data_IF_993808978958
#
_entry.id   IF_993808978958
#
_cell.length_a   1.000
_cell.length_b   1.000
_cell.length_c   1.000
_cell.angle_alpha   90.00
_cell.angle_beta   90.00
_cell.angle_gamma   90.00
#
_symmetry.space_group_name_H-M   'P 1'
#
loop_
_entity.id
_entity.type
_entity.pdbx_description
1 polymer ?
#
# COMPACT_ATOMS: atom_id res chain seq x y z
N UNK A 1 6.10 -6.15 21.87
CA UNK A 1 6.81 -5.06 21.09
C UNK A 1 6.93 -3.29 21.61
N UNK A 2 7.64 -2.44 21.41
CA UNK A 2 7.15 -0.87 21.99
C UNK A 2 5.88 -0.49 20.94
N UNK A 3 5.10 0.20 21.73
CA UNK A 3 3.94 0.90 20.91
C UNK A 3 4.36 1.73 19.94
N UNK A 4 5.43 2.54 20.57
CA UNK A 4 5.96 3.94 18.98
C UNK A 4 6.80 2.71 17.98
N UNK A 5 7.02 1.73 18.16
CA UNK A 5 7.65 0.89 16.60
C UNK A 5 6.40 0.52 16.07
N UNK A 6 5.27 0.08 16.53
CA UNK A 6 4.09 -0.12 16.12
C UNK A 6 3.17 0.99 15.28
N UNK A 7 3.20 2.22 16.13
CA UNK A 7 3.11 3.10 15.54
C UNK A 7 3.71 3.77 13.78
N UNK A 8 5.28 4.03 14.55
CA UNK A 8 6.16 3.77 13.06
C UNK A 8 5.70 3.39 11.62
N UNK A 9 5.47 1.72 12.35
CA UNK A 9 5.21 0.81 11.68
C UNK A 9 3.98 1.33 10.09
N UNK A 10 3.15 1.88 11.01
CA UNK A 10 1.85 2.28 10.70
C UNK A 10 1.94 3.36 10.01
N UNK A 11 2.78 4.60 10.18
CA UNK A 11 2.75 5.79 9.39
C UNK A 11 4.04 5.24 7.84
N UNK A 12 5.02 4.59 8.43
CA UNK A 12 5.87 4.05 6.73
C UNK A 12 4.93 3.47 6.12
N UNK A 13 3.89 2.40 6.45
CA UNK A 13 2.90 1.80 5.70
C UNK A 13 1.64 2.82 4.68
N UNK A 14 1.04 3.76 5.64
CA UNK A 14 0.84 5.17 5.53
C UNK A 14 1.09 5.77 4.30
N UNK A 15 2.49 6.23 4.21
CA UNK A 15 3.17 6.77 3.57
C UNK A 15 3.62 6.04 2.18
N UNK A 16 4.19 5.04 2.29
CA UNK A 16 4.27 3.92 1.06
C UNK A 16 2.64 3.76 0.07
N UNK A 17 1.39 3.94 1.24
CA UNK A 17 0.38 4.08 0.15
C UNK A 17 0.02 5.23 -0.44
N UNK A 18 0.24 6.06 0.04
CA UNK A 18 0.01 7.71 -0.89
C UNK A 18 0.97 7.93 -1.84
N UNK A 19 1.97 7.53 -1.38
CA UNK A 19 2.87 7.70 -2.98
C UNK A 19 3.14 6.29 -3.71
N UNK A 20 2.49 4.97 -3.73
CA UNK A 20 2.17 4.47 -4.93
C UNK A 20 0.52 4.73 -5.48
N UNK A 21 0.15 5.42 -4.53
CA UNK A 21 -1.27 6.39 -5.23
C UNK A 21 -0.92 7.39 -6.28
N UNK A 22 -0.01 8.36 -5.44
CA UNK A 22 0.58 9.61 -6.58
C UNK A 22 1.04 9.04 -7.61
N UNK A 23 2.08 7.80 -7.64
CA UNK A 23 2.58 7.03 -8.91
C UNK A 23 1.86 6.91 -9.93
N UNK A 24 0.46 5.98 -9.81
CA UNK A 24 -0.57 5.28 -10.47
C UNK A 24 -1.19 6.74 -11.09
N UNK A 25 -1.83 7.62 -10.52
CA UNK A 25 -1.97 9.04 -10.98
C UNK A 25 -1.36 9.57 -11.89
N UNK A 26 -0.09 9.54 -12.09
CA UNK A 26 1.03 10.04 -12.48
C UNK A 26 1.12 9.21 -13.81
N UNK A 27 1.10 7.78 -13.70
CA UNK A 27 1.17 6.91 -14.65
C UNK A 27 -0.10 7.36 -15.57
N UNK A 28 -1.44 7.32 -15.05
CA UNK A 28 -2.44 7.18 -15.17
C UNK A 28 -2.20 9.11 -16.48
N UNK A 29 -2.19 9.71 -15.85
CA UNK A 29 -2.07 11.31 -16.64
C UNK A 29 -0.64 11.18 -17.77
N UNK A 30 -0.17 10.17 -17.67
CA UNK A 30 0.55 10.16 -18.93
C UNK A 30 0.08 8.90 -20.38
N UNK A 31 -0.91 8.33 -19.87
CA UNK A 31 -1.70 7.32 -20.98
C UNK A 31 -1.33 5.62 -20.66
N UNK A 32 -0.09 5.84 -19.27
CA UNK A 32 0.19 4.27 -19.50
C UNK A 32 -0.55 3.84 -19.34
N UNK A 33 -2.26 3.57 -18.64
CA UNK A 33 -3.18 2.84 -18.45
C UNK A 33 -3.28 2.22 -19.94
N UNK A 34 -3.44 3.07 -21.20
CA UNK A 34 -4.18 3.00 -22.33
C UNK A 34 -2.89 2.19 -23.27
N UNK A 35 -1.50 3.02 -23.17
CA UNK A 35 -0.59 2.29 -23.65
C UNK A 35 0.42 0.81 -23.44
N UNK A 36 0.33 0.52 -21.65
CA UNK A 36 0.83 -0.34 -21.07
C UNK A 36 -0.41 -1.31 -20.29
N UNK A 37 -1.61 -1.40 -20.67
CA UNK A 37 -2.83 -1.99 -19.68
C UNK A 37 -2.14 -3.41 -18.73
N UNK A 38 -1.48 -4.02 -19.33
CA UNK A 38 -1.10 -5.50 -18.52
C UNK A 38 -0.35 -4.81 -17.20
N UNK A 39 0.80 -4.05 -17.47
CA UNK A 39 1.73 -3.85 -16.60
C UNK A 39 1.56 -2.42 -15.65
N UNK A 40 0.08 -1.86 -16.27
CA UNK A 40 -0.52 -1.05 -15.08
C UNK A 40 -1.58 -1.83 -14.38
N UNK A 41 -2.17 -3.00 -15.47
CA UNK A 41 -3.01 -3.92 -14.06
C UNK A 41 -2.30 -4.84 -13.28
N UNK A 42 -1.07 -5.10 -13.49
CA UNK A 42 0.16 -5.66 -12.76
C UNK A 42 0.68 -4.89 -11.34
N UNK A 43 0.68 -3.42 -11.55
CA UNK A 43 0.85 -2.47 -10.49
C UNK A 43 -0.27 -1.94 -9.21
N UNK A 44 -1.56 -2.49 -9.91
CA UNK A 44 -2.78 -2.50 -9.47
C UNK A 44 -2.95 -3.42 -8.49
N UNK A 45 -2.25 -4.68 -8.65
CA UNK A 45 -2.33 -5.65 -8.37
C UNK A 45 -1.67 -5.94 -6.95
N UNK A 46 -0.32 -5.52 -7.23
CA UNK A 46 0.59 -5.52 -6.23
C UNK A 46 0.05 -4.35 -4.82
N UNK A 47 -0.40 -3.06 -5.46
CA UNK A 47 -0.84 -1.83 -4.44
C UNK A 47 -1.96 -2.48 -3.73
N UNK A 48 -2.80 -3.75 -4.32
CA UNK A 48 -3.98 -4.02 -3.53
C UNK A 48 -3.07 -5.27 -2.42
N UNK A 49 -2.41 -6.31 -3.04
CA UNK A 49 -2.15 -6.97 -1.94
C UNK A 49 -1.00 -6.20 -0.86
N UNK A 50 -0.72 -5.20 -1.52
CA UNK A 50 0.25 -4.18 -0.26
C UNK A 50 -1.07 -4.24 1.11
N UNK A 51 -2.08 -3.09 0.77
CA UNK A 51 -2.77 -2.90 1.34
C UNK A 51 -3.47 -4.10 2.26
N UNK A 52 -3.98 -5.15 1.80
CA UNK A 52 -4.44 -6.33 2.13
C UNK A 52 -3.44 -6.75 3.17
N UNK A 53 -1.86 -7.10 3.10
CA UNK A 53 -0.77 -7.37 4.21
C UNK A 53 -0.94 -6.20 5.12
N UNK A 54 -0.87 -4.96 5.25
CA UNK A 54 -1.01 -4.03 5.97
C UNK A 54 -1.78 -4.26 7.14
N UNK A 55 -3.52 -4.25 6.32
CA UNK A 55 -4.37 -4.61 6.78
C UNK A 55 -4.16 -5.75 8.41
N UNK A 56 -3.97 -7.04 7.49
CA UNK A 56 -3.59 -8.52 7.96
C UNK A 56 -2.67 -8.22 8.91
N UNK A 57 -1.47 -7.57 9.39
CA UNK A 57 -0.33 -7.34 10.12
C UNK A 57 -1.40 -6.19 11.08
N UNK A 58 -2.10 -5.23 10.55
CA UNK A 58 -2.65 -4.32 12.04
C UNK A 58 -3.69 -5.15 13.11
N UNK A 59 -4.68 -5.75 12.30
CA UNK A 59 -5.83 -6.72 12.77
C UNK A 59 -4.74 -8.07 13.74
N UNK A 60 -3.64 -8.78 13.14
CA UNK A 60 -2.94 -9.88 14.04
C UNK A 60 -2.07 -8.90 15.16
N UNK A 61 -1.65 -7.69 15.18
CA UNK A 61 -1.48 -6.96 16.41
C UNK A 61 -2.23 -6.75 17.52
N UNK A 62 -3.54 -5.59 16.96
CA UNK A 62 -4.82 -5.53 17.74
C UNK A 62 -5.21 -6.85 17.99
N UNK A 63 -5.21 -7.58 18.01
CA UNK A 63 -5.33 -9.31 18.63
C UNK A 63 -4.21 -9.78 20.05
N UNK A 64 -3.04 -9.50 19.10
CA UNK A 64 -2.02 -10.04 20.35
C UNK A 64 -2.07 -8.61 21.57
N UNK A 65 -2.61 -7.63 21.73
CA UNK A 65 -2.50 -6.69 22.53
C UNK A 65 -3.46 -6.54 23.04
N UNK A 66 -4.85 -7.64 23.05
CA UNK A 66 -5.81 -8.18 23.83
C UNK A 66 -6.37 -9.20 24.59
#
# INVERSE_FOLDING_TARGET
MRPDEHERVILELETLIQETQATIDQAEARGLDKAMPADYAYLLDILDKAVKQQREHTLAMLKDDN
#
